data_IF_736454493916
#
_entry.id   IF_736454493916
#
_cell.length_a   1.000
_cell.length_b   1.000
_cell.length_c   1.000
_cell.angle_alpha   90.00
_cell.angle_beta   90.00
_cell.angle_gamma   90.00
#
_symmetry.space_group_name_H-M   'P 1'
#
loop_
_entity.id
_entity.type
_entity.pdbx_description
1 polymer ?
#
# COMPACT_ATOMS: atom_id res chain seq x y z
N UNK A 1 -27.39 -12.71 -11.13
CA UNK A 1 -25.93 -13.20 -11.58
C UNK A 1 -25.22 -12.13 -12.86
N UNK A 2 -24.34 -11.75 -12.83
CA UNK A 2 -23.62 -11.38 -13.72
C UNK A 2 -23.47 -11.56 -14.95
N UNK A 3 -23.55 -11.42 -15.93
CA UNK A 3 -23.82 -12.09 -18.00
C UNK A 3 -21.89 -12.33 -17.41
N UNK A 4 -21.94 -13.36 -18.30
CA UNK A 4 -20.32 -13.61 -18.27
C UNK A 4 -19.98 -12.46 -19.88
N UNK A 5 -18.13 -12.05 -19.86
CA UNK A 5 -17.62 -10.79 -20.53
C UNK A 5 -16.65 -12.07 -21.53
N UNK A 6 -16.11 -11.56 -22.30
CA UNK A 6 -14.97 -12.53 -22.99
C UNK A 6 -13.97 -10.94 -23.25
N UNK A 7 -12.72 -11.33 -22.91
CA UNK A 7 -11.82 -10.34 -23.27
C UNK A 7 -11.45 -10.79 -25.02
N UNK A 8 -10.93 -10.20 -25.49
CA UNK A 8 -10.59 -10.89 -27.01
C UNK A 8 -9.33 -9.98 -27.06
N UNK A 9 -8.55 -10.29 -27.95
CA UNK A 9 -7.45 -9.44 -28.41
C UNK A 9 -6.25 -9.55 -27.93
N UNK A 10 -6.42 -10.55 -26.89
CA UNK A 10 -5.01 -9.96 -26.06
C UNK A 10 -3.58 -10.75 -26.89
N UNK A 11 -2.62 -10.50 -26.25
CA UNK A 11 -1.26 -10.84 -26.70
C UNK A 11 -1.32 -12.40 -26.54
N UNK A 12 -0.32 -13.16 -27.15
CA UNK A 12 -0.51 -14.92 -27.11
C UNK A 12 0.46 -14.64 -25.63
N UNK A 13 1.78 -13.56 -25.05
CA UNK A 13 2.22 -14.04 -24.53
C UNK A 13 2.09 -13.12 -22.61
N UNK A 14 0.96 -12.64 -23.22
CA UNK A 14 0.11 -12.37 -21.79
C UNK A 14 -0.91 -13.53 -21.58
N UNK A 15 -1.89 -14.32 -22.38
CA UNK A 15 -2.40 -15.69 -22.20
C UNK A 15 -1.36 -16.37 -21.75
N UNK A 16 -0.30 -16.66 -22.30
CA UNK A 16 0.83 -17.40 -21.63
C UNK A 16 1.15 -17.25 -20.18
N UNK A 17 1.08 -16.25 -19.69
CA UNK A 17 1.67 -15.30 -18.54
C UNK A 17 0.50 -16.35 -17.35
N UNK A 18 -0.69 -15.59 -17.87
CA UNK A 18 -2.17 -16.06 -16.96
C UNK A 18 -2.17 -17.30 -16.58
N UNK A 19 -1.83 -18.12 -17.65
CA UNK A 19 -1.81 -19.44 -17.61
C UNK A 19 -0.88 -19.73 -16.66
N UNK A 20 0.40 -19.55 -16.44
CA UNK A 20 1.42 -19.92 -15.83
C UNK A 20 1.30 -19.44 -14.58
N UNK A 21 0.32 -18.10 -14.31
CA UNK A 21 0.79 -17.16 -12.78
C UNK A 21 -0.60 -18.87 -12.53
N UNK A 22 -1.60 -19.14 -13.23
CA UNK A 22 -3.05 -19.88 -12.50
C UNK A 22 -2.50 -20.78 -11.74
N UNK A 23 -1.21 -21.51 -12.62
CA UNK A 23 -0.70 -22.90 -12.22
C UNK A 23 0.49 -22.53 -11.50
N UNK A 24 1.33 -21.80 -10.76
CA UNK A 24 1.67 -20.93 -9.73
C UNK A 24 0.96 -20.69 -8.48
N UNK A 25 0.25 -20.19 -8.50
CA UNK A 25 -0.80 -19.74 -7.46
C UNK A 25 -2.16 -20.76 -7.60
N UNK A 26 -2.04 -21.70 -8.17
CA UNK A 26 -3.39 -22.50 -7.52
C UNK A 26 -4.78 -22.11 -7.93
N UNK A 27 -4.64 -21.28 -8.50
CA UNK A 27 -5.76 -20.47 -8.91
C UNK A 27 -6.03 -20.57 -10.70
N UNK A 28 -7.81 -20.90 -10.78
CA UNK A 28 -8.01 -20.75 -11.88
C UNK A 28 -7.34 -19.31 -13.14
N UNK A 29 -7.02 -19.43 -14.33
CA UNK A 29 -6.93 -18.23 -14.91
C UNK A 29 -8.03 -17.06 -14.77
N UNK A 30 -9.45 -17.81 -14.42
CA UNK A 30 -10.37 -16.19 -14.66
C UNK A 30 -10.62 -15.77 -13.46
N UNK A 31 -9.76 -15.79 -11.75
CA UNK A 31 -9.54 -15.74 -10.63
C UNK A 31 -8.37 -14.97 -11.00
N UNK A 32 -7.22 -15.10 -11.81
CA UNK A 32 -6.04 -14.47 -12.40
C UNK A 32 -6.46 -12.99 -12.93
N UNK A 33 -7.07 -12.77 -14.05
CA UNK A 33 -7.49 -12.21 -14.28
C UNK A 33 -8.70 -11.29 -13.60
N UNK A 34 -9.39 -11.57 -12.66
CA UNK A 34 -10.28 -10.68 -12.46
C UNK A 34 -9.56 -10.02 -10.85
N UNK A 35 -8.42 -10.30 -10.38
CA UNK A 35 -7.47 -10.04 -9.30
C UNK A 35 -6.60 -8.43 -10.41
N UNK A 36 -5.97 -8.66 -11.33
CA UNK A 36 -5.68 -8.13 -12.48
C UNK A 36 -6.70 -6.89 -12.71
N UNK A 37 -7.56 -7.57 -12.86
CA UNK A 37 -8.83 -6.57 -13.47
C UNK A 37 -8.85 -5.45 -11.78
N UNK A 38 -8.95 -6.04 -11.07
CA UNK A 38 -9.73 -5.32 -9.58
C UNK A 38 -8.37 -4.44 -9.32
N UNK A 39 -7.01 -4.71 -9.44
CA UNK A 39 -5.61 -4.01 -9.11
C UNK A 39 -5.90 -2.97 -10.56
N UNK A 40 -6.15 -3.41 -11.62
CA UNK A 40 -5.61 -2.43 -12.69
C UNK A 40 -7.05 -1.03 -11.88
N UNK A 41 -8.04 -1.72 -11.69
CA UNK A 41 -9.40 -0.44 -11.57
C UNK A 41 -8.77 0.59 -10.12
N UNK A 42 -7.81 -0.05 -8.96
CA UNK A 42 -7.21 0.69 -8.09
C UNK A 42 -6.54 1.33 -8.43
N UNK A 43 -5.34 1.10 -9.61
CA UNK A 43 -4.37 1.77 -9.68
C UNK A 43 -4.59 2.94 -11.08
N UNK A 44 -6.35 2.70 -11.72
CA UNK A 44 -6.89 3.63 -13.05
C UNK A 44 -7.57 4.66 -11.73
N UNK A 45 -8.18 4.32 -10.89
CA UNK A 45 -8.47 5.37 -9.88
C UNK A 45 -7.32 6.68 -9.69
N UNK A 46 -7.61 7.56 -9.82
CA UNK A 46 -6.71 8.58 -9.12
C UNK A 46 -7.03 8.23 -7.67
N UNK A 47 -6.01 8.26 -7.09
CA UNK A 47 -6.14 8.34 -5.68
C UNK A 47 -7.20 9.82 -5.52
N UNK A 48 -8.34 9.43 -5.37
CA UNK A 48 -9.47 10.39 -4.80
C UNK A 48 -9.62 10.88 -3.83
N UNK A 49 -9.33 11.72 -3.46
CA UNK A 49 -8.39 11.98 -2.52
C UNK A 49 -7.35 11.54 -1.66
N UNK A 50 -6.04 12.15 -1.53
CA UNK A 50 -5.37 11.92 0.07
C UNK A 50 -6.26 11.79 0.90
N UNK A 51 -7.02 10.50 1.18
CA UNK A 51 -7.36 10.84 2.53
C UNK A 51 -6.93 11.65 3.51
N UNK A 52 -7.35 12.37 3.66
CA UNK A 52 -6.87 14.04 4.68
C UNK A 52 -7.44 12.54 5.80
N UNK A 53 -6.79 12.29 6.91
CA UNK A 53 -6.99 12.03 8.01
C UNK A 53 -6.68 13.18 9.20
N UNK A 54 -7.76 13.12 10.37
CA UNK A 54 -7.76 14.42 10.93
C UNK A 54 -7.90 13.89 12.45
N UNK A 55 -7.85 12.11 12.85
CA UNK A 55 -7.47 11.45 13.88
C UNK A 55 -6.56 11.93 14.69
N UNK A 56 -5.60 12.56 14.61
CA UNK A 56 -4.32 13.43 15.07
C UNK A 56 -4.40 14.56 15.49
N UNK A 57 -5.00 15.30 15.03
CA UNK A 57 -5.57 17.31 14.78
C UNK A 57 -5.92 17.64 16.29
N UNK A 58 -6.33 16.35 17.00
CA UNK A 58 -6.73 16.81 18.58
C UNK A 58 -5.38 16.29 19.40
N UNK A 59 -3.86 16.40 18.72
CA UNK A 59 -2.83 15.91 19.56
C UNK A 59 -1.90 17.44 19.29
N UNK A 60 -2.43 18.33 18.45
CA UNK A 60 -1.57 19.24 17.78
C UNK A 60 -1.95 20.33 18.88
N UNK A 61 -0.34 20.99 19.47
CA UNK A 61 -0.06 21.77 20.27
C UNK A 61 -1.16 21.66 21.87
N UNK A 62 -0.82 20.00 22.15
CA UNK A 62 -1.51 19.42 23.60
C UNK A 62 0.13 19.51 24.47
N UNK A 63 0.96 19.48 24.07
CA UNK A 63 2.00 19.01 24.75
C UNK A 63 2.39 20.71 25.57
N UNK A 64 2.34 20.25 26.74
CA UNK A 64 2.97 21.00 28.07
C UNK A 64 4.23 21.60 27.78
N UNK A 65 4.98 22.48 28.57
CA UNK A 65 6.06 22.74 28.58
C UNK A 65 6.87 21.32 29.87
N UNK A 66 6.19 20.85 30.89
CA UNK A 66 6.38 19.31 31.62
C UNK A 66 6.74 18.39 30.72
N UNK A 67 5.75 18.14 29.81
CA UNK A 67 5.74 16.84 28.55
C UNK A 67 6.88 17.09 27.75
N UNK A 68 7.31 18.59 27.24
CA UNK A 68 8.57 18.30 26.46
C UNK A 68 9.92 18.45 27.26
N UNK A 69 9.73 18.86 28.57
CA UNK A 69 10.61 18.54 29.38
C UNK A 69 10.87 17.30 29.71
N UNK A 70 10.11 16.39 30.12
CA UNK A 70 10.20 14.66 30.53
C UNK A 70 10.30 14.07 29.08
N UNK A 71 10.20 14.28 27.82
CA UNK A 71 10.52 14.21 26.44
C UNK A 71 12.12 14.01 26.20
N UNK A 72 12.56 15.00 26.64
CA UNK A 72 14.09 15.83 26.14
C UNK A 72 14.77 14.72 27.18
N UNK A 73 14.15 14.52 28.25
CA UNK A 73 14.97 13.69 29.25
C UNK A 73 15.21 12.21 28.94
N UNK A 74 13.85 11.96 28.48
CA UNK A 74 14.01 10.51 27.88
C UNK A 74 14.65 10.12 26.75
N UNK A 75 14.88 11.29 25.99
CA UNK A 75 15.41 11.05 24.85
C UNK A 75 17.31 11.25 25.05
N UNK A 76 17.76 12.04 25.55
CA UNK A 76 18.93 12.32 26.12
C UNK A 76 19.80 10.87 25.37
N UNK A 77 19.75 9.81 25.99
CA UNK A 77 20.16 8.49 25.58
C UNK A 77 20.19 8.47 23.97
N UNK A 78 19.62 8.57 23.48
CA UNK A 78 19.03 8.60 22.28
C UNK A 78 19.54 9.21 20.90
N UNK A 79 20.20 10.83 21.55
CA UNK A 79 20.58 11.46 20.75
C UNK A 79 22.11 11.28 20.36
N UNK A 80 22.57 10.22 20.74
CA UNK A 80 24.37 9.81 20.23
C UNK A 80 23.62 8.47 18.95
N UNK A 81 23.89 9.72 17.41
CA UNK A 81 23.72 9.06 16.08
C UNK A 81 25.25 8.12 15.99
N UNK A 82 25.31 6.81 15.99
CA UNK A 82 26.17 5.82 15.69
C UNK A 82 26.50 6.25 13.93
N UNK A 83 27.59 6.78 13.64
CA UNK A 83 28.10 7.39 12.84
C UNK A 83 28.16 5.98 11.15
N UNK A 84 28.19 4.78 11.98
CA UNK A 84 28.29 3.50 10.76
C UNK A 84 26.72 3.06 10.62
N UNK A 85 25.86 3.76 11.44
CA UNK A 85 24.18 3.36 10.68
C UNK A 85 23.68 4.58 9.97
N UNK A 86 23.78 5.08 9.78
CA UNK A 86 24.40 6.57 8.61
C UNK A 86 24.92 6.65 7.47
N UNK A 87 25.03 5.68 6.72
CA UNK A 87 26.25 5.80 5.58
C UNK A 87 25.96 6.89 4.69
#
# INVERSE_FOLDING_TARGET
MHPPFTITHLNPTVTRWIEQEAERTGLTAEEVVRQLIYRGLETVRPTSSRQRFHDLDALIGTWSEEDAAEFNLALADHSQIEPALWP
#
